data_IF_249630326929
#
_entry.id   IF_249630326929
#
_cell.length_a   1.000
_cell.length_b   1.000
_cell.length_c   1.000
_cell.angle_alpha   90.00
_cell.angle_beta   90.00
_cell.angle_gamma   90.00
#
_symmetry.space_group_name_H-M   'P 1'
#
loop_
_entity.id
_entity.type
_entity.pdbx_description
1 polymer ?
#
# COMPACT_ATOMS: atom_id res chain seq x y z
N UNK A 1 8.82 15.54 7.58
CA UNK A 1 8.64 14.40 6.54
C UNK A 1 7.08 13.85 6.86
N UNK A 2 5.80 14.40 6.13
CA UNK A 2 4.96 13.68 7.02
C UNK A 2 4.64 11.81 6.02
N UNK A 3 3.71 11.46 7.25
CA UNK A 3 3.70 10.10 6.97
C UNK A 3 1.99 9.70 5.72
N UNK A 4 2.78 8.75 4.70
CA UNK A 4 1.33 8.35 3.80
C UNK A 4 1.34 7.06 3.77
N UNK A 5 0.05 6.34 3.59
CA UNK A 5 -0.26 5.44 2.67
C UNK A 5 -0.26 5.49 1.61
N UNK A 6 0.24 4.65 0.92
CA UNK A 6 0.33 4.33 -0.75
C UNK A 6 0.21 2.69 -0.83
N UNK A 7 -1.38 2.83 -1.57
CA UNK A 7 -2.08 1.69 -1.84
C UNK A 7 -1.64 1.50 -3.42
N UNK A 8 -0.96 0.31 -3.61
CA UNK A 8 -0.54 0.14 -5.86
C UNK A 8 -1.23 -1.14 -5.87
N UNK A 9 -2.45 -1.15 -7.16
CA UNK A 9 -2.98 -2.11 -7.60
C UNK A 9 -2.00 -2.09 -8.74
N UNK A 10 -1.42 -3.43 -8.98
CA UNK A 10 -0.45 -4.15 -10.15
C UNK A 10 -0.89 -4.69 -11.19
N UNK A 11 -1.51 -4.38 -12.46
CA UNK A 11 -1.33 -5.46 -13.44
C UNK A 11 -1.01 -7.15 -13.15
N UNK A 12 -2.60 -8.30 -13.22
CA UNK A 12 -2.29 -9.28 -12.79
C UNK A 12 -1.33 -10.15 -13.56
N UNK A 13 -1.22 -10.00 -14.60
CA UNK A 13 0.18 -10.82 -15.40
C UNK A 13 1.25 -10.39 -14.84
N UNK A 14 1.90 -8.88 -14.25
CA UNK A 14 2.97 -8.91 -13.49
C UNK A 14 3.47 -9.84 -12.08
N UNK A 15 2.61 -11.00 -11.57
CA UNK A 15 2.14 -10.96 -10.36
C UNK A 15 3.37 -12.24 -10.39
N UNK A 16 4.14 -12.68 -11.99
CA UNK A 16 5.77 -13.20 -11.66
C UNK A 16 6.46 -12.96 -11.52
N UNK A 17 6.76 -11.45 -11.49
CA UNK A 17 7.69 -10.21 -11.82
C UNK A 17 7.23 -9.21 -10.84
N UNK A 18 6.83 -9.53 -9.86
CA UNK A 18 6.05 -8.31 -9.12
C UNK A 18 7.46 -7.34 -8.44
N UNK A 19 8.34 -8.46 -7.81
CA UNK A 19 9.51 -7.60 -7.52
C UNK A 19 9.99 -6.29 -8.36
N UNK A 20 10.18 -6.76 -9.60
CA UNK A 20 10.47 -5.59 -11.05
C UNK A 20 9.77 -4.45 -11.09
N UNK A 21 8.68 -4.48 -10.59
CA UNK A 21 7.22 -3.52 -10.58
C UNK A 21 7.83 -2.96 -9.41
N UNK A 22 7.82 -3.17 -8.21
CA UNK A 22 7.49 -3.13 -7.05
C UNK A 22 9.09 -2.66 -6.75
N UNK A 23 10.25 -2.74 -7.43
CA UNK A 23 11.38 -1.85 -7.34
C UNK A 23 11.67 -0.64 -7.74
N UNK A 24 10.44 -0.60 -8.97
CA UNK A 24 10.44 1.20 -9.63
C UNK A 24 9.80 2.03 -8.68
N UNK A 25 8.46 0.92 -8.01
CA UNK A 25 8.07 1.87 -7.09
C UNK A 25 8.73 2.50 -5.67
N UNK A 26 9.51 1.16 -4.94
CA UNK A 26 10.55 1.48 -4.17
C UNK A 26 11.59 2.74 -4.67
N UNK A 27 12.23 2.40 -6.08
CA UNK A 27 13.38 3.52 -6.38
C UNK A 27 12.45 5.05 -6.64
N UNK A 28 11.24 5.23 -7.02
CA UNK A 28 9.79 6.26 -7.10
C UNK A 28 10.27 7.28 -5.91
N UNK A 29 9.75 6.32 -4.91
CA UNK A 29 9.76 6.85 -3.03
C UNK A 29 10.94 7.37 -3.05
N UNK A 30 12.41 6.65 -2.77
CA UNK A 30 13.46 6.80 -2.27
C UNK A 30 14.33 8.44 -3.30
N UNK A 31 13.90 7.93 -4.19
CA UNK A 31 14.40 9.23 -5.34
C UNK A 31 13.65 10.67 -5.25
N UNK A 32 12.49 10.06 -4.39
CA UNK A 32 11.82 11.71 -4.29
C UNK A 32 12.39 12.26 -2.58
N UNK A 33 12.98 11.61 -1.93
CA UNK A 33 13.58 11.94 -1.04
C UNK A 33 12.31 11.12 0.10
N UNK A 34 12.30 10.34 0.00
CA UNK A 34 11.34 9.55 1.06
C UNK A 34 11.79 8.20 1.37
N UNK A 35 11.33 7.83 2.37
CA UNK A 35 11.40 6.13 3.28
C UNK A 35 10.51 5.80 3.19
N UNK A 36 10.80 4.25 3.09
CA UNK A 36 10.01 3.49 3.07
C UNK A 36 9.52 2.69 4.58
N UNK A 37 8.59 2.65 5.22
CA UNK A 37 8.80 2.17 6.78
C UNK A 37 8.13 1.02 6.63
N UNK A 38 7.20 0.30 6.12
CA UNK A 38 6.55 -0.39 5.90
C UNK A 38 5.95 -1.00 4.58
N UNK A 39 6.07 -2.31 4.04
CA UNK A 39 5.76 -2.68 2.83
C UNK A 39 4.87 -4.33 3.18
N UNK A 40 3.63 -4.18 2.85
CA UNK A 40 2.77 -5.49 2.76
C UNK A 40 2.56 -5.52 1.51
N UNK A 41 2.59 -7.24 1.13
CA UNK A 41 2.29 -7.86 -0.16
C UNK A 41 0.95 -8.69 0.36
N UNK A 42 -0.64 -7.86 -0.51
CA UNK A 42 -1.58 -8.97 -0.35
C UNK A 42 -2.08 -9.81 -1.19
N UNK A 43 -0.81 -10.11 -2.36
CA UNK A 43 -1.45 -10.72 -3.34
C UNK A 43 -2.50 -10.39 -4.62
N UNK A 44 -2.93 -11.52 -5.12
CA UNK A 44 -3.73 -11.34 -6.27
C UNK A 44 -5.60 -11.17 -5.73
N UNK A 45 -5.84 -10.21 -6.21
CA UNK A 45 -7.37 -9.92 -5.78
C UNK A 45 -8.19 -9.89 -6.50
N UNK A 46 -9.75 -10.42 -6.82
CA UNK A 46 -10.59 -10.00 -7.65
C UNK A 46 -11.25 -9.12 -7.30
N UNK A 47 -11.41 -7.69 -8.45
CA UNK A 47 -11.77 -6.35 -7.87
C UNK A 47 -13.39 -6.73 -8.66
N UNK A 48 -13.88 -6.13 -7.32
CA UNK A 48 -15.44 -5.00 -7.70
C UNK A 48 -15.75 -5.08 -8.81
N UNK A 49 -14.96 -4.50 -9.85
CA UNK A 49 -15.32 -4.21 -11.61
C UNK A 49 -14.38 -4.07 -11.81
N UNK A 50 -14.15 -3.92 -13.56
CA UNK A 50 -13.35 -4.11 -14.43
C UNK A 50 -12.65 -3.16 -14.26
N UNK A 51 -10.72 -2.83 -14.09
CA UNK A 51 -10.50 -1.68 -14.36
C UNK A 51 -9.61 -1.54 -15.59
N UNK A 52 -9.47 -0.74 -16.69
CA UNK A 52 -8.31 -1.12 -17.44
C UNK A 52 -8.57 -2.55 -18.22
N UNK A 53 -9.78 -3.17 -17.94
CA UNK A 53 -10.10 -4.25 -18.42
C UNK A 53 -9.47 -5.30 -17.73
N UNK A 54 -8.93 -5.17 -16.90
CA UNK A 54 -8.52 -6.56 -16.13
C UNK A 54 -10.01 -6.64 -14.89
N UNK A 55 -9.80 -7.93 -14.39
CA UNK A 55 -11.10 -8.22 -13.23
C UNK A 55 -9.54 -8.89 -11.93
N UNK A 56 -9.10 -8.26 -11.80
CA UNK A 56 -7.78 -9.01 -11.09
C UNK A 56 -6.83 -8.00 -10.74
N UNK A 57 -5.83 -7.85 -9.31
CA UNK A 57 -4.82 -7.14 -9.50
C UNK A 57 -4.23 -7.57 -8.38
N UNK A 58 -3.08 -7.43 -8.48
CA UNK A 58 -2.08 -7.54 -7.44
C UNK A 58 -2.21 -6.09 -6.40
N UNK A 59 -2.93 -6.75 -5.37
CA UNK A 59 -2.26 -5.34 -4.17
C UNK A 59 -1.17 -5.66 -3.56
N UNK A 60 -0.43 -4.22 -3.30
CA UNK A 60 0.46 -3.78 -2.66
C UNK A 60 0.64 -2.62 -1.62
N UNK A 61 0.91 -3.02 -0.80
CA UNK A 61 0.36 -1.64 0.59
C UNK A 61 1.84 -0.91 1.16
N UNK A 62 2.43 0.52 0.97
CA UNK A 62 3.00 0.85 1.71
C UNK A 62 3.33 1.86 2.82
N UNK A 63 3.82 1.89 4.01
CA UNK A 63 3.84 3.18 4.46
C UNK A 63 4.72 3.94 4.25
N UNK A 64 4.78 5.07 4.04
CA UNK A 64 6.11 6.08 3.27
C UNK A 64 6.19 6.89 4.18
N UNK A 65 6.89 7.58 4.43
CA UNK A 65 7.59 8.99 4.84
C UNK A 65 8.28 9.68 4.05
N UNK A 66 7.44 11.02 3.51
CA UNK A 66 7.87 11.75 2.18
C UNK A 66 7.65 12.83 2.71
N UNK A 67 8.50 13.65 2.01
CA UNK A 67 9.00 15.47 2.12
C UNK A 67 7.44 15.80 1.40
N UNK A 68 6.81 16.97 1.60
CA UNK A 68 5.64 17.78 1.03
C UNK A 68 5.94 17.97 0.05
N UNK A 69 6.81 17.84 -0.96
CA UNK A 69 7.28 18.17 -2.62
C UNK A 69 7.16 16.62 -3.36
N UNK A 70 7.60 15.72 -2.43
CA UNK A 70 7.03 14.46 -3.33
C UNK A 70 5.66 13.57 -3.98
N UNK A 71 4.68 14.27 -2.72
CA UNK A 71 3.33 13.21 -3.42
C UNK A 71 3.02 13.68 -4.92
N UNK A 72 3.31 14.96 -5.44
CA UNK A 72 2.64 15.31 -6.81
C UNK A 72 3.70 14.52 -7.81
N UNK A 73 5.01 14.50 -7.43
CA UNK A 73 5.88 13.86 -8.51
C UNK A 73 5.42 12.38 -8.57
N UNK A 74 5.35 11.68 -7.35
CA UNK A 74 4.72 10.14 -7.39
C UNK A 74 3.47 10.06 -8.02
N UNK A 75 2.52 10.64 -7.77
CA UNK A 75 1.57 10.62 -8.39
C UNK A 75 1.55 10.57 -9.74
N UNK A 76 1.92 11.74 -10.47
CA UNK A 76 2.41 12.12 -12.12
C UNK A 76 3.37 10.48 -12.93
N UNK A 77 4.00 10.16 -11.96
CA UNK A 77 4.91 8.98 -12.87
C UNK A 77 4.11 7.73 -12.25
N UNK A 78 3.37 7.59 -11.61
CA UNK A 78 2.43 6.35 -11.39
C UNK A 78 1.10 6.64 -12.19
N UNK A 79 0.62 7.85 -12.48
CA UNK A 79 -0.29 7.65 -13.12
C UNK A 79 0.01 7.25 -15.03
N UNK A 80 1.52 7.80 -15.68
CA UNK A 80 2.25 7.23 -16.89
C UNK A 80 2.73 5.87 -16.58
N UNK A 81 2.48 5.03 -15.27
CA UNK A 81 3.25 3.94 -15.32
C UNK A 81 2.02 2.71 -15.86
N UNK A 82 1.90 1.97 -16.95
CA UNK A 82 1.31 0.91 -17.20
C UNK A 82 0.96 0.07 -16.41
N UNK A 83 1.85 -0.39 -16.07
CA UNK A 83 2.46 -1.56 -15.08
C UNK A 83 1.24 -1.27 -13.71
N UNK A 84 0.78 -0.30 -13.65
CA UNK A 84 0.00 0.62 -12.36
C UNK A 84 -1.32 0.50 -12.71
N UNK A 85 -2.23 -0.21 -12.41
CA UNK A 85 -3.87 -0.09 -12.91
C UNK A 85 -4.64 0.72 -11.97
N UNK A 86 -4.23 1.54 -10.51
CA UNK A 86 -4.78 2.37 -9.84
C UNK A 86 -3.77 2.42 -8.67
N UNK A 87 -3.47 3.63 -7.94
CA UNK A 87 -2.90 3.87 -6.97
C UNK A 87 -3.65 4.47 -5.96
N UNK A 88 -3.75 4.96 -4.79
CA UNK A 88 -4.22 5.81 -3.39
C UNK A 88 -3.26 6.16 -2.62
N UNK A 89 -2.70 7.13 -2.59
CA UNK A 89 -2.18 8.06 -1.75
C UNK A 89 -2.67 8.74 -0.81
N UNK A 90 -2.87 8.44 0.55
CA UNK A 90 -3.28 9.37 1.31
C UNK A 90 -2.11 9.98 2.60
N UNK A 91 -2.37 10.84 3.40
CA UNK A 91 -1.99 11.75 4.55
C UNK A 91 -2.22 10.67 5.33
N UNK A 92 -1.20 10.24 6.25
CA UNK A 92 -1.85 9.58 7.48
C UNK A 92 -1.66 11.07 8.58
N UNK A 93 -3.10 11.18 9.22
CA UNK A 93 -2.59 11.62 10.36
C UNK A 93 -2.51 11.11 11.60
N UNK A 94 -1.64 11.88 12.73
CA UNK A 94 -1.26 10.99 13.70
C UNK A 94 -2.72 10.43 14.72
N UNK A 95 -3.64 11.49 14.25
CA UNK A 95 -4.85 10.98 15.57
C UNK A 95 -5.32 9.50 14.94
N UNK A 96 -5.77 9.68 13.30
CA UNK A 96 -5.65 8.05 12.85
C UNK A 96 -4.90 7.18 13.00
N UNK A 97 -3.56 7.34 12.80
CA UNK A 97 -2.16 6.05 13.13
C UNK A 97 -3.06 5.75 14.72
N UNK A 98 -2.71 6.29 15.78
CA UNK A 98 -3.33 5.89 16.82
C UNK A 98 -4.60 5.23 17.04
N UNK A 99 -5.53 5.76 16.77
CA UNK A 99 -6.76 4.99 16.85
C UNK A 99 -6.57 3.69 16.04
N UNK A 100 -6.00 3.36 15.33
CA UNK A 100 -5.59 2.47 14.20
C UNK A 100 -4.80 1.23 14.79
N UNK A 101 -3.67 1.68 15.45
CA UNK A 101 -2.76 1.12 16.56
C UNK A 101 -3.70 0.39 17.64
N UNK A 102 -4.47 1.25 18.67
CA UNK A 102 -5.58 0.63 19.49
C UNK A 102 -6.90 -0.05 18.99
N UNK A 103 -6.76 -0.17 17.55
CA UNK A 103 -7.75 -1.19 17.10
C UNK A 103 -7.13 -2.24 16.92
N UNK A 104 -5.97 -2.08 16.60
CA UNK A 104 -4.93 -3.80 16.01
C UNK A 104 -4.70 -3.96 17.76
N UNK A 105 -4.31 -3.66 18.48
CA UNK A 105 -3.96 -4.31 20.07
C UNK A 105 -5.62 -4.91 20.68
N UNK A 106 -6.86 -4.08 20.27
CA UNK A 106 -7.58 -4.29 20.45
C UNK A 106 -8.35 -5.71 19.97
N UNK A 107 -8.01 -5.70 18.59
CA UNK A 107 -8.21 -6.94 17.80
C UNK A 107 -7.27 -8.09 18.03
N UNK A 108 -5.88 -7.98 18.49
CA UNK A 108 -5.40 -8.64 19.08
C UNK A 108 -5.35 -9.64 20.18
N UNK A 109 -6.01 -8.37 21.06
CA UNK A 109 -6.76 -8.91 22.45
C UNK A 109 -7.38 -9.98 22.58
N UNK A 110 -8.78 -9.23 21.92
CA UNK A 110 -9.66 -10.23 21.29
C UNK A 110 -9.52 -11.70 20.75
N UNK A 111 -8.57 -11.79 20.04
CA UNK A 111 -7.94 -13.39 19.30
C UNK A 111 -7.60 -13.71 20.18
N UNK A 112 -6.23 -13.61 20.96
CA UNK A 112 -6.20 -14.26 22.19
C UNK A 112 -6.93 -14.80 23.13
N UNK A 113 -7.73 -13.84 23.85
CA UNK A 113 -8.78 -14.18 24.54
C UNK A 113 -9.64 -15.07 23.82
N UNK A 114 -9.99 -15.40 22.38
CA UNK A 114 -10.49 -16.26 21.71
C UNK A 114 -9.99 -17.78 21.93
N UNK A 115 -8.71 -17.74 21.58
CA UNK A 115 -7.85 -18.59 21.63
C UNK A 115 -7.68 -19.69 23.23
N UNK A 116 -7.79 -18.88 23.86
CA UNK A 116 -7.74 -19.33 24.93
C UNK A 116 -9.32 -19.93 25.98
N UNK A 117 -10.63 -19.70 25.00
CA UNK A 117 -12.07 -19.98 25.16
C UNK A 117 -12.08 -21.23 24.68
N UNK A 118 -11.29 -21.67 23.37
CA UNK A 118 -11.63 -22.93 22.63
C UNK A 118 -10.62 -24.26 23.19
N UNK A 119 -9.52 -23.47 23.95
CA UNK A 119 -8.70 -24.92 24.37
C UNK A 119 -9.37 -25.84 25.66
#
# INVERSE_FOLDING_TARGET
MNEYELTVLIHPDLEANLDTALDKVRSLVTTNGGEITKEDNWGKKKLAYAIRREDFAVYVYFEVKLPSSAPLKISNVLNITDEVLRYLLVKTDEKTRRALAEQKEREAKVATEAADKEA
#
